data_IF_596418298359
#
_entry.id   IF_596418298359
#
_cell.length_a   1.000
_cell.length_b   1.000
_cell.length_c   1.000
_cell.angle_alpha   90.00
_cell.angle_beta   90.00
_cell.angle_gamma   90.00
#
_symmetry.space_group_name_H-M   'P 1'
#
loop_
_entity.id
_entity.type
_entity.pdbx_description
1 polymer ?
2 non-polymer ?
3 water ?
#
# COMPACT_ATOMS: atom_id res chain seq x y z
N UNK A 6 0.10 -14.62 6.24
CA UNK A 6 1.38 -14.47 6.89
C UNK A 6 2.03 -13.13 6.52
N UNK A 7 2.83 -12.62 7.44
CA UNK A 7 3.46 -11.32 7.26
C UNK A 7 4.28 -11.22 5.99
N UNK A 8 5.09 -12.22 5.75
CA UNK A 8 5.99 -12.18 4.61
C UNK A 8 5.23 -12.06 3.27
N UNK A 9 4.11 -12.75 3.16
CA UNK A 9 3.32 -12.69 1.93
C UNK A 9 2.77 -11.30 1.72
N UNK A 10 2.23 -10.70 2.78
CA UNK A 10 1.67 -9.35 2.69
C UNK A 10 2.77 -8.30 2.48
N UNK A 11 3.91 -8.45 3.10
CA UNK A 11 5.03 -7.55 2.89
C UNK A 11 5.40 -7.59 1.41
N UNK A 12 5.48 -8.76 0.81
CA UNK A 12 5.84 -8.82 -0.59
C UNK A 12 4.80 -8.13 -1.46
N UNK A 13 3.49 -8.27 -1.15
CA UNK A 13 2.48 -7.54 -1.92
C UNK A 13 2.68 -6.04 -1.80
N UNK A 14 2.96 -5.57 -0.57
CA UNK A 14 3.12 -4.15 -0.35
C UNK A 14 4.39 -3.62 -1.04
N UNK A 15 5.46 -4.37 -1.01
CA UNK A 15 6.69 -3.96 -1.67
C UNK A 15 6.52 -4.00 -3.17
N UNK A 16 5.90 -5.05 -3.71
CA UNK A 16 5.63 -5.10 -5.16
C UNK A 16 4.79 -3.89 -5.59
N UNK A 17 3.79 -3.51 -4.78
CA UNK A 17 2.92 -2.38 -5.19
C UNK A 17 3.69 -1.11 -5.22
N UNK A 18 4.53 -0.86 -4.26
CA UNK A 18 5.36 0.37 -4.25
C UNK A 18 6.37 0.36 -5.38
N UNK A 19 6.97 -0.80 -5.67
CA UNK A 19 7.90 -0.84 -6.79
C UNK A 19 7.16 -0.57 -8.12
N UNK A 20 5.90 -1.00 -8.22
CA UNK A 20 5.10 -0.72 -9.39
C UNK A 20 4.83 0.79 -9.50
N UNK A 21 4.42 1.41 -8.42
CA UNK A 21 4.15 2.86 -8.46
C UNK A 21 5.44 3.65 -8.82
N UNK A 22 6.56 3.23 -8.26
CA UNK A 22 7.82 3.91 -8.52
C UNK A 22 8.44 3.53 -9.85
N UNK A 23 7.79 2.71 -10.65
CA UNK A 23 8.28 2.30 -11.98
C UNK A 23 9.58 1.57 -11.93
N UNK A 24 9.83 0.82 -10.86
CA UNK A 24 11.00 -0.01 -10.66
C UNK A 24 10.60 -1.42 -10.27
N UNK A 25 9.77 -2.12 -11.05
CA UNK A 25 9.49 -3.52 -10.74
C UNK A 25 10.78 -4.30 -10.65
N UNK A 26 10.86 -5.21 -9.67
CA UNK A 26 12.09 -5.97 -9.45
C UNK A 26 12.44 -6.74 -10.67
N UNK A 27 13.66 -6.57 -11.21
CA UNK A 27 14.06 -7.37 -12.37
C UNK A 27 13.98 -8.86 -12.01
N UNK A 28 13.56 -9.65 -12.98
CA UNK A 28 13.45 -11.09 -12.75
C UNK A 28 12.15 -11.69 -13.19
N UNK A 29 11.78 -12.82 -12.58
CA UNK A 29 10.55 -13.48 -13.00
C UNK A 29 9.29 -12.74 -12.70
N UNK A 30 9.34 -11.70 -11.89
CA UNK A 30 8.21 -10.80 -11.74
C UNK A 30 7.20 -11.15 -10.70
N UNK A 31 6.17 -10.30 -10.56
CA UNK A 31 5.20 -10.52 -9.48
C UNK A 31 4.32 -11.72 -9.70
N UNK A 32 3.74 -12.24 -8.64
CA UNK A 32 2.80 -13.31 -8.71
C UNK A 32 1.48 -12.89 -9.41
N UNK A 33 0.64 -13.85 -9.70
CA UNK A 33 -0.69 -13.56 -10.24
C UNK A 33 -1.47 -12.66 -9.25
N UNK A 34 -1.43 -12.99 -7.95
CA UNK A 34 -2.15 -12.19 -6.95
C UNK A 34 -1.66 -10.74 -6.95
N UNK A 35 -0.34 -10.56 -6.99
CA UNK A 35 0.23 -9.27 -6.95
C UNK A 35 -0.15 -8.45 -8.20
N UNK A 36 -0.15 -9.11 -9.37
CA UNK A 36 -0.54 -8.46 -10.62
C UNK A 36 -2.00 -8.01 -10.58
N UNK A 37 -2.87 -8.84 -10.04
CA UNK A 37 -4.28 -8.46 -9.90
C UNK A 37 -4.41 -7.27 -8.97
N UNK A 38 -3.74 -7.35 -7.81
CA UNK A 38 -3.79 -6.27 -6.83
C UNK A 38 -3.31 -4.97 -7.39
N UNK A 39 -2.18 -4.97 -8.13
CA UNK A 39 -1.63 -3.74 -8.69
C UNK A 39 -2.66 -3.05 -9.58
N UNK A 40 -3.33 -3.82 -10.44
CA UNK A 40 -4.30 -3.27 -11.32
C UNK A 40 -5.47 -2.62 -10.56
N UNK A 41 -6.04 -3.38 -9.61
CA UNK A 41 -7.22 -2.97 -8.86
C UNK A 41 -6.89 -1.76 -7.98
N UNK A 42 -5.78 -1.85 -7.23
CA UNK A 42 -5.45 -0.79 -6.31
C UNK A 42 -5.00 0.45 -7.06
N UNK A 43 -4.38 0.35 -8.22
CA UNK A 43 -3.99 1.56 -8.96
C UNK A 43 -5.20 2.30 -9.49
N UNK A 44 -6.26 1.55 -9.87
CA UNK A 44 -7.48 2.24 -10.30
C UNK A 44 -8.05 3.06 -9.17
N UNK A 45 -8.04 2.49 -7.96
CA UNK A 45 -8.51 3.21 -6.77
C UNK A 45 -7.62 4.43 -6.52
N UNK A 46 -6.31 4.21 -6.58
CA UNK A 46 -5.34 5.29 -6.29
C UNK A 46 -5.55 6.49 -7.19
N UNK A 47 -5.70 6.20 -8.49
CA UNK A 47 -5.84 7.32 -9.42
C UNK A 47 -7.09 8.11 -9.14
N UNK A 48 -8.19 7.43 -8.82
CA UNK A 48 -9.42 8.18 -8.54
C UNK A 48 -9.28 8.98 -7.25
N UNK A 49 -8.65 8.40 -6.21
CA UNK A 49 -8.46 9.16 -4.98
C UNK A 49 -7.60 10.39 -5.28
N UNK A 50 -6.51 10.24 -6.05
CA UNK A 50 -5.64 11.38 -6.35
C UNK A 50 -6.35 12.49 -7.07
N UNK A 51 -7.24 12.14 -7.99
CA UNK A 51 -8.02 13.14 -8.72
C UNK A 51 -8.94 13.83 -7.76
N UNK A 52 -9.68 13.10 -6.95
CA UNK A 52 -10.69 13.71 -6.07
C UNK A 52 -10.12 14.56 -4.98
N UNK A 53 -8.95 14.13 -4.45
CA UNK A 53 -8.31 14.79 -3.36
C UNK A 53 -7.18 15.70 -3.76
N UNK A 54 -7.08 16.06 -5.05
CA UNK A 54 -5.96 16.87 -5.51
C UNK A 54 -5.67 18.11 -4.66
N UNK A 55 -6.75 18.80 -4.22
CA UNK A 55 -6.54 19.99 -3.39
C UNK A 55 -5.86 19.65 -2.07
N UNK A 56 -6.39 18.65 -1.34
CA UNK A 56 -5.89 18.43 -0.01
C UNK A 56 -4.63 17.59 0.03
N UNK A 57 -4.24 16.91 -1.07
CA UNK A 57 -2.98 16.17 -1.03
C UNK A 57 -1.79 17.09 -0.81
N UNK A 58 -1.93 18.38 -1.16
CA UNK A 58 -0.90 19.39 -0.95
C UNK A 58 -0.90 19.90 0.50
N UNK A 59 -1.75 19.38 1.38
CA UNK A 59 -1.79 19.91 2.77
C UNK A 59 -0.79 19.29 3.70
N UNK A 60 0.00 18.37 3.20
CA UNK A 60 1.06 17.78 3.99
C UNK A 60 2.36 17.90 3.22
N UNK A 61 3.48 17.78 3.90
CA UNK A 61 4.79 17.77 3.31
C UNK A 61 5.46 16.53 3.88
N UNK A 62 5.57 15.49 3.04
CA UNK A 62 6.03 14.18 3.55
C UNK A 62 7.52 14.12 3.54
N UNK A 63 8.11 14.81 4.55
CA UNK A 63 9.54 15.02 4.65
C UNK A 63 10.32 13.85 5.15
N UNK A 64 9.65 12.90 5.79
CA UNK A 64 10.32 11.77 6.40
C UNK A 64 9.40 10.55 6.45
N UNK A 65 10.01 9.40 6.68
CA UNK A 65 9.22 8.18 6.89
C UNK A 65 8.36 8.31 8.14
N UNK A 66 8.81 8.97 9.21
CA UNK A 66 7.96 9.11 10.39
C UNK A 66 6.75 9.93 10.08
N UNK A 67 6.85 10.96 9.19
CA UNK A 67 5.67 11.70 8.80
C UNK A 67 4.71 10.77 8.06
N UNK A 68 5.24 10.00 7.11
CA UNK A 68 4.40 9.08 6.37
C UNK A 68 3.72 8.07 7.29
N UNK A 69 4.44 7.57 8.31
CA UNK A 69 3.81 6.60 9.22
C UNK A 69 2.69 7.29 10.01
N UNK A 70 2.91 8.53 10.47
CA UNK A 70 1.87 9.21 11.22
C UNK A 70 0.61 9.40 10.37
N UNK A 71 0.81 9.84 9.11
CA UNK A 71 -0.32 10.05 8.22
C UNK A 71 -1.02 8.73 7.94
N UNK A 72 -0.25 7.67 7.70
CA UNK A 72 -0.82 6.35 7.51
C UNK A 72 -1.69 5.93 8.71
N UNK A 73 -1.15 6.09 9.96
CA UNK A 73 -1.90 5.66 11.12
C UNK A 73 -3.20 6.43 11.24
N UNK A 74 -3.14 7.77 11.03
CA UNK A 74 -4.34 8.58 11.20
C UNK A 74 -5.39 8.24 10.16
N UNK A 75 -4.97 8.10 8.90
CA UNK A 75 -5.88 7.83 7.80
C UNK A 75 -6.50 6.47 7.94
N UNK A 76 -5.73 5.46 8.33
CA UNK A 76 -6.28 4.14 8.46
C UNK A 76 -7.15 4.01 9.74
N UNK A 77 -6.88 4.71 10.82
CA UNK A 77 -7.78 4.67 11.97
C UNK A 77 -9.17 5.22 11.53
N UNK A 78 -9.14 6.31 10.73
CA UNK A 78 -10.37 6.85 10.21
C UNK A 78 -11.06 5.89 9.26
N UNK A 79 -10.29 5.26 8.37
CA UNK A 79 -10.86 4.40 7.34
C UNK A 79 -11.60 3.24 7.93
N UNK A 80 -11.09 2.67 9.05
CA UNK A 80 -11.70 1.49 9.64
C UNK A 80 -12.49 1.78 10.90
N UNK A 81 -12.87 3.05 11.14
CA UNK A 81 -13.53 3.40 12.40
C UNK A 81 -14.86 2.71 12.60
N UNK A 82 -15.58 2.33 11.54
CA UNK A 82 -16.88 1.67 11.73
C UNK A 82 -16.74 0.16 12.00
N UNK A 83 -15.53 -0.38 12.03
CA UNK A 83 -15.34 -1.81 12.29
C UNK A 83 -15.70 -2.72 11.13
N UNK A 84 -15.92 -2.18 9.95
CA UNK A 84 -16.31 -3.02 8.81
C UNK A 84 -15.03 -3.28 8.01
N UNK A 85 -14.67 -4.56 7.84
CA UNK A 85 -13.55 -4.96 7.02
C UNK A 85 -14.14 -5.57 5.80
N UNK A 86 -13.59 -5.18 4.64
CA UNK A 86 -13.96 -5.80 3.40
C UNK A 86 -12.81 -5.63 2.44
N UNK A 87 -12.91 -6.32 1.29
CA UNK A 87 -11.78 -6.23 0.35
C UNK A 87 -11.57 -4.84 -0.17
N UNK A 88 -12.63 -4.04 -0.34
CA UNK A 88 -12.46 -2.67 -0.82
C UNK A 88 -11.57 -1.88 0.08
N UNK A 89 -11.77 -1.97 1.39
CA UNK A 89 -10.96 -1.24 2.32
C UNK A 89 -9.54 -1.73 2.30
N UNK A 90 -9.34 -3.06 2.18
CA UNK A 90 -7.98 -3.59 2.07
C UNK A 90 -7.28 -3.06 0.82
N UNK A 91 -7.96 -3.01 -0.32
CA UNK A 91 -7.36 -2.45 -1.53
C UNK A 91 -6.98 -1.00 -1.31
N UNK A 92 -7.83 -0.25 -0.60
CA UNK A 92 -7.57 1.15 -0.34
C UNK A 92 -6.29 1.36 0.46
N UNK A 93 -5.90 0.41 1.29
CA UNK A 93 -4.65 0.51 2.03
C UNK A 93 -3.49 0.59 1.04
N UNK A 94 -3.51 -0.28 0.04
CA UNK A 94 -2.44 -0.27 -0.97
C UNK A 94 -2.47 1.00 -1.78
N UNK A 95 -3.69 1.45 -2.20
CA UNK A 95 -3.80 2.74 -2.92
C UNK A 95 -3.19 3.88 -2.12
N UNK A 96 -3.46 3.90 -0.82
CA UNK A 96 -2.92 4.95 0.02
C UNK A 96 -1.43 4.86 0.16
N UNK A 97 -0.82 3.61 0.32
CA UNK A 97 0.66 3.60 0.36
C UNK A 97 1.26 4.09 -0.97
N UNK A 98 0.53 3.92 -2.09
CA UNK A 98 1.03 4.48 -3.34
C UNK A 98 1.10 5.99 -3.32
N UNK A 99 0.05 6.60 -2.75
CA UNK A 99 0.09 8.07 -2.61
C UNK A 99 1.21 8.51 -1.71
N UNK A 100 1.41 7.81 -0.58
CA UNK A 100 2.47 8.17 0.33
C UNK A 100 3.84 8.06 -0.31
N UNK A 101 4.08 7.00 -1.09
CA UNK A 101 5.41 6.82 -1.66
C UNK A 101 5.67 7.88 -2.71
N UNK A 102 4.65 8.30 -3.44
CA UNK A 102 4.83 9.36 -4.43
C UNK A 102 5.21 10.68 -3.72
N UNK A 103 4.56 10.96 -2.59
CA UNK A 103 4.90 12.18 -1.85
C UNK A 103 6.30 12.07 -1.28
N UNK A 104 6.67 10.93 -0.71
CA UNK A 104 8.02 10.78 -0.17
C UNK A 104 9.08 10.92 -1.25
N UNK A 105 8.83 10.36 -2.46
CA UNK A 105 9.80 10.50 -3.54
C UNK A 105 10.09 11.98 -3.79
N UNK A 106 9.03 12.80 -3.80
CA UNK A 106 9.17 14.22 -4.04
C UNK A 106 9.74 15.02 -2.89
N UNK A 107 9.39 14.64 -1.66
CA UNK A 107 9.54 15.51 -0.48
C UNK A 107 10.48 15.03 0.56
N UNK A 108 10.86 13.75 0.55
CA UNK A 108 11.73 13.27 1.61
C UNK A 108 13.05 14.02 1.67
N UNK A 109 13.43 14.47 2.83
CA UNK A 109 14.76 15.07 2.99
C UNK A 109 15.82 13.92 2.91
N UNK A 110 16.97 14.16 2.26
CA UNK A 110 18.02 13.14 2.06
C UNK A 110 17.38 11.84 1.56
N UNK A 111 16.73 11.89 0.37
CA UNK A 111 15.98 10.73 -0.11
C UNK A 111 16.78 9.42 0.02
N UNK A 112 16.07 8.35 0.32
CA UNK A 112 16.63 7.04 0.60
C UNK A 112 15.90 6.11 -0.30
N UNK A 113 16.59 5.58 -1.35
CA UNK A 113 15.88 4.72 -2.30
C UNK A 113 15.33 3.41 -1.69
N UNK A 114 15.70 3.10 -0.45
CA UNK A 114 15.26 1.94 0.28
C UNK A 114 13.97 2.31 1.18
N UNK A 115 13.47 3.58 1.11
CA UNK A 115 12.28 4.03 1.88
C UNK A 115 11.03 3.17 1.66
N UNK A 116 10.81 2.71 0.41
CA UNK A 116 9.66 1.88 0.14
C UNK A 116 9.66 0.59 0.96
N UNK A 117 10.83 0.07 1.42
CA UNK A 117 10.91 -1.09 2.34
C UNK A 117 10.36 -0.81 3.80
N UNK A 118 10.50 0.45 4.33
CA UNK A 118 9.97 0.71 5.66
C UNK A 118 8.46 0.96 5.56
N UNK A 119 8.02 1.62 4.48
CA UNK A 119 6.57 1.81 4.27
C UNK A 119 5.91 0.40 4.10
N UNK A 120 6.52 -0.48 3.30
CA UNK A 120 5.96 -1.85 3.11
C UNK A 120 5.82 -2.57 4.41
N UNK A 121 6.76 -2.39 5.31
CA UNK A 121 6.74 -3.04 6.60
C UNK A 121 5.56 -2.56 7.41
N UNK A 122 5.40 -1.23 7.56
CA UNK A 122 4.29 -0.78 8.44
C UNK A 122 2.93 -1.03 7.79
N UNK A 123 2.84 -1.07 6.45
CA UNK A 123 1.63 -1.46 5.78
C UNK A 123 1.28 -2.92 6.09
N UNK A 124 2.28 -3.83 5.93
CA UNK A 124 2.02 -5.22 6.24
C UNK A 124 1.66 -5.42 7.70
N UNK A 125 2.31 -4.66 8.62
CA UNK A 125 1.99 -4.77 10.01
C UNK A 125 0.54 -4.42 10.28
N UNK A 126 0.07 -3.31 9.67
CA UNK A 126 -1.33 -2.91 9.86
C UNK A 126 -2.28 -3.94 9.31
N UNK A 127 -1.98 -4.41 8.09
CA UNK A 127 -2.90 -5.39 7.48
C UNK A 127 -2.96 -6.65 8.29
N UNK A 128 -1.78 -7.18 8.72
CA UNK A 128 -1.72 -8.40 9.51
C UNK A 128 -2.44 -8.30 10.76
N UNK A 129 -2.12 -7.27 11.56
CA UNK A 129 -2.65 -7.17 12.87
C UNK A 129 -4.11 -6.73 12.92
N UNK A 130 -4.61 -5.98 11.96
CA UNK A 130 -5.95 -5.46 12.00
C UNK A 130 -6.92 -6.19 11.10
N UNK A 131 -6.47 -6.78 10.03
CA UNK A 131 -7.34 -7.47 9.05
C UNK A 131 -6.94 -8.91 8.79
N UNK A 132 -5.86 -9.41 9.39
CA UNK A 132 -5.36 -10.74 9.08
C UNK A 132 -6.33 -11.87 9.31
N UNK A 133 -7.04 -11.85 10.44
CA UNK A 133 -8.03 -12.89 10.76
C UNK A 133 -9.16 -12.91 9.72
N UNK A 134 -9.65 -11.72 9.40
CA UNK A 134 -10.73 -11.56 8.43
C UNK A 134 -10.29 -12.08 7.08
N UNK A 135 -9.04 -11.71 6.68
CA UNK A 135 -8.53 -12.22 5.41
C UNK A 135 -8.54 -13.75 5.33
N UNK A 136 -8.01 -14.41 6.32
CA UNK A 136 -7.93 -15.89 6.33
C UNK A 136 -9.35 -16.51 6.24
N UNK A 137 -10.26 -15.98 7.06
CA UNK A 137 -11.64 -16.46 7.11
C UNK A 137 -12.39 -16.23 5.85
N UNK A 138 -11.93 -15.29 4.99
CA UNK A 138 -12.56 -15.02 3.75
C UNK A 138 -11.77 -15.50 2.56
N UNK A 139 -10.89 -16.47 2.77
CA UNK A 139 -10.22 -17.13 1.67
C UNK A 139 -8.78 -16.79 1.43
N UNK A 140 -8.24 -15.89 2.22
CA UNK A 140 -6.89 -15.45 2.02
C UNK A 140 -6.79 -14.66 0.70
N UNK A 141 -5.54 -14.44 0.29
CA UNK A 141 -5.29 -13.73 -0.95
C UNK A 141 -5.62 -14.56 -2.14
N UNK A 142 -5.30 -15.84 -2.09
CA UNK A 142 -5.41 -16.75 -3.25
C UNK A 142 -6.82 -17.27 -3.46
N UNK A 143 -7.62 -17.48 -2.39
CA UNK A 143 -9.00 -17.98 -2.48
C UNK A 143 -10.06 -16.95 -2.08
N UNK A 144 -9.66 -15.71 -1.79
CA UNK A 144 -10.56 -14.67 -1.41
C UNK A 144 -10.35 -13.56 -2.39
N UNK A 145 -9.30 -12.79 -2.19
CA UNK A 145 -9.05 -11.62 -3.00
C UNK A 145 -8.96 -11.93 -4.50
N UNK A 146 -8.12 -12.87 -4.90
CA UNK A 146 -7.94 -13.14 -6.30
C UNK A 146 -9.19 -13.64 -6.94
N UNK A 147 -9.92 -14.52 -6.25
CA UNK A 147 -11.18 -15.05 -6.80
C UNK A 147 -12.17 -13.93 -7.04
N UNK A 148 -12.20 -12.93 -6.20
CA UNK A 148 -13.12 -11.83 -6.36
C UNK A 148 -12.72 -10.84 -7.44
N UNK A 149 -11.44 -10.55 -7.59
CA UNK A 149 -10.98 -9.46 -8.44
C UNK A 149 -10.26 -9.87 -9.68
N UNK A 150 -9.93 -11.13 -9.88
CA UNK A 150 -9.27 -11.51 -11.10
C UNK A 150 -10.18 -11.28 -12.29
N UNK A 151 -9.51 -11.07 -13.47
CA UNK A 151 -10.21 -10.66 -14.64
C UNK A 151 -11.26 -11.65 -14.93
N UNK A 152 -12.34 -11.13 -15.54
CA UNK A 152 -13.48 -11.97 -15.87
C UNK A 152 -13.12 -12.97 -16.98
X LIG B 1 -5.09 13.43 5.97
X LIG B 1 -4.97 14.12 4.60
X LIG B 1 -3.75 13.65 3.83
X LIG B 1 -2.10 13.97 2.11
X LIG B 1 -3.20 14.42 2.83
X LIG B 1 -6.49 12.57 3.29
X LIG B 1 -7.42 11.77 3.95
X LIG B 1 -7.67 10.49 3.50
X LIG B 1 -7.02 10.01 2.37
X LIG B 1 -6.09 10.82 1.72
X LIG B 1 -5.83 12.10 2.16
X LIG B 1 -8.21 7.90 2.40
X LIG B 1 -7.91 6.57 1.73
X LIG B 1 -8.64 6.71 0.39
X LIG B 1 -9.96 7.33 0.81
X LIG B 1 -14.46 2.42 1.86
X LIG B 1 -13.44 3.09 -0.51
X LIG B 1 -7.02 14.95 3.47
X LIG B 1 -3.17 12.41 4.09
X LIG B 1 -2.08 11.96 3.38
X LIG B 1 -1.57 12.75 2.40
X LIG B 1 -0.18 12.18 1.51
X LIG B 1 -6.22 13.89 3.78
X LIG B 1 -5.26 10.20 0.30
X LIG B 1 -7.19 8.76 1.85
X LIG B 1 -9.61 8.31 1.93
X LIG B 1 -10.91 6.32 1.29
X LIG B 1 -11.80 5.71 0.48
X LIG B 1 -11.92 6.02 -0.70
X LIG B 1 -12.58 4.78 1.06
X LIG B 1 -13.77 4.29 0.38
X LIG B 1 -14.85 3.82 1.38
X LIG B 1 -13.94 1.63 0.36
X LIG B 1 -12.82 0.76 0.60
X LIG B 1 -15.10 1.06 -0.27
X LIG B 1 -6.74 16.09 3.82
X LIG B 1 -8.25 14.70 2.62
X LIG B 1 -8.70 15.88 1.76
#
# INVERSE_FOLDING_TARGET
GMTDCEFGYIYRLAQDYLQCVLQIPQPGSGPSKTSRVLQNVAFSVQKEVEKNLKSCLDNVNVVSVDTARTLFNQVMEKEFEDGIINWGRIVTIFAFEGILIKKLLRQQIAPDVDTYKEISYFVAEFIMNNTGEWIRQNGGWENGFVKKFEPK
A1ILX C1 C2 C3 C7 C8 C11 C12 C13 C14 C15 C16 C19 C20 C21 C22 C30 C34 C35 C4 C5 C6 CL9 N10 CL17 O18 C23 N24 C25 O26 N27 C28 C29 S31 O32 O33 O36 C37 C38
#
